data_IF_300753520430
#
_entry.id   IF_300753520430
#
_cell.length_a   1.000
_cell.length_b   1.000
_cell.length_c   1.000
_cell.angle_alpha   90.00
_cell.angle_beta   90.00
_cell.angle_gamma   90.00
#
_symmetry.space_group_name_H-M   'P 1'
#
loop_
_entity.id
_entity.type
_entity.pdbx_description
1 polymer ?
#
# COMPACT_ATOMS: atom_id res chain seq x y z
N UNK A 1 -1.22 -16.06 3.56
CA UNK A 1 -1.46 -15.58 2.60
C UNK A 1 -2.18 -14.36 2.33
N UNK A 2 -1.93 -13.74 1.13
CA UNK A 2 -2.33 -12.15 1.00
C UNK A 2 -4.00 -12.05 -0.02
N UNK A 3 -4.86 -10.94 0.70
CA UNK A 3 -5.81 -11.47 -0.06
C UNK A 3 -6.84 -9.55 -0.03
N UNK A 4 -6.87 -9.57 -1.36
CA UNK A 4 -7.66 -8.06 -1.89
C UNK A 4 -9.20 -8.25 -1.66
N UNK A 5 -9.78 -7.32 -1.28
CA UNK A 5 -11.55 -6.85 -1.82
C UNK A 5 -11.65 -5.43 -2.07
N UNK A 6 -12.22 -5.33 -2.70
CA UNK A 6 -12.43 -3.99 -3.51
C UNK A 6 -14.49 -3.66 -3.73
N UNK A 7 -14.77 -3.04 -3.22
CA UNK A 7 -15.91 -2.47 -3.50
C UNK A 7 -16.15 -1.03 -4.18
N UNK A 8 -17.37 -0.75 -4.89
CA UNK A 8 -17.43 0.24 -5.63
C UNK A 8 -16.01 1.21 -5.81
N UNK A 9 -15.23 1.15 -6.41
CA UNK A 9 -13.68 1.65 -7.09
C UNK A 9 -14.11 1.56 -8.55
N UNK A 10 -14.51 2.97 -8.64
CA UNK A 10 -14.77 3.66 -10.42
C UNK A 10 -15.83 1.85 -11.15
N UNK A 11 -15.38 1.37 -11.99
CA UNK A 11 -15.70 0.32 -12.73
C UNK A 11 -16.15 -1.31 -11.96
N UNK A 12 -15.12 -1.15 -11.17
CA UNK A 12 -15.32 -2.42 -10.27
C UNK A 12 -15.87 -2.35 -8.78
N UNK A 13 -17.33 -3.07 -9.02
CA UNK A 13 -18.18 -3.06 -8.31
C UNK A 13 -18.48 -4.05 -7.00
N UNK A 14 -17.75 -5.03 -6.90
CA UNK A 14 -17.74 -6.09 -6.17
C UNK A 14 -16.52 -7.36 -6.60
N UNK A 15 -14.91 -7.57 -6.01
CA UNK A 15 -14.16 -8.30 -6.18
C UNK A 15 -13.44 -8.44 -5.35
N UNK A 16 -12.97 -9.71 -5.24
CA UNK A 16 -12.46 -10.76 -3.73
C UNK A 16 -11.12 -11.35 -4.79
N UNK A 17 -10.16 -11.51 -4.27
CA UNK A 17 -8.90 -12.53 -4.84
C UNK A 17 -7.87 -12.69 -3.51
N UNK A 18 -7.59 -13.49 -3.67
CA UNK A 18 -6.28 -14.10 -2.85
C UNK A 18 -5.22 -13.47 -4.14
N UNK A 19 -4.01 -13.62 -3.18
CA UNK A 19 -2.77 -12.54 -4.24
C UNK A 19 -2.02 -13.69 -3.76
N UNK A 20 -1.75 -14.63 -5.15
CA UNK A 20 -0.62 -15.34 -5.18
C UNK A 20 1.05 -14.88 -5.62
N UNK A 21 1.66 -15.83 -5.48
CA UNK A 21 3.29 -15.43 -6.68
C UNK A 21 2.98 -15.00 -7.47
N UNK A 22 2.22 -15.59 -8.44
CA UNK A 22 1.71 -15.33 -9.97
C UNK A 22 0.00 -15.07 -9.94
N UNK A 23 -0.14 -14.17 -10.52
CA UNK A 23 -2.12 -13.72 -10.74
C UNK A 23 -1.87 -12.99 -12.15
N UNK A 24 -3.07 -14.16 -12.52
CA UNK A 24 -3.75 -13.43 -14.43
C UNK A 24 -4.77 -12.75 -13.78
N UNK A 25 -4.90 -11.62 -14.59
CA UNK A 25 -5.92 -10.98 -14.42
C UNK A 25 -6.54 -10.81 -15.68
N UNK A 26 -7.98 -11.84 -16.64
CA UNK A 26 -8.35 -11.44 -17.33
C UNK A 26 -9.80 -11.13 -17.64
N UNK A 27 -10.10 -10.68 -18.71
CA UNK A 27 -11.51 -10.10 -19.18
C UNK A 27 -11.85 -9.15 -20.00
N UNK A 28 -13.19 -8.55 -20.28
CA UNK A 28 -13.03 -7.51 -21.85
C UNK A 28 -12.57 -6.25 -21.50
N UNK A 29 -12.28 -5.61 -22.53
CA UNK A 29 -11.73 -3.99 -22.48
C UNK A 29 -12.99 -3.41 -21.65
N UNK A 30 -12.11 -2.03 -20.65
CA UNK A 30 -12.77 -1.50 -19.99
C UNK A 30 -13.79 -2.14 -18.36
N UNK A 31 -13.34 -3.64 -18.12
CA UNK A 31 -13.67 -4.31 -17.25
C UNK A 31 -12.77 -4.09 -16.25
N UNK A 32 -12.41 -3.10 -15.21
CA UNK A 32 -11.74 -2.28 -14.28
C UNK A 32 -10.36 -3.38 -13.78
N UNK A 33 -10.00 -4.00 -14.99
CA UNK A 33 -8.34 -4.80 -14.82
C UNK A 33 -7.31 -3.86 -14.43
N UNK A 34 -7.30 -3.08 -14.98
CA UNK A 34 -5.93 -1.73 -14.90
C UNK A 34 -6.44 -1.10 -13.65
N UNK A 35 -7.73 -1.33 -13.20
CA UNK A 35 -8.24 -0.57 -11.41
C UNK A 35 -7.86 -1.62 -10.85
N UNK A 36 -7.83 -2.87 -10.90
CA UNK A 36 -7.33 -4.08 -9.74
C UNK A 36 -6.36 -3.86 -9.25
N UNK A 37 -5.61 -4.09 -10.69
CA UNK A 37 -3.74 -3.86 -10.34
C UNK A 37 -3.40 -2.52 -10.10
N UNK A 38 -3.93 -1.87 -10.69
CA UNK A 38 -3.00 -0.38 -9.44
C UNK A 38 -3.47 -0.36 -7.79
N UNK A 39 -5.06 -1.13 -7.78
CA UNK A 39 -4.97 -0.90 -6.22
C UNK A 39 -4.47 -2.23 -6.04
N UNK A 40 -3.92 -2.86 -6.28
CA UNK A 40 -3.12 -4.33 -5.50
C UNK A 40 -1.73 -3.55 -5.73
N UNK A 41 -1.62 -3.02 -6.58
CA UNK A 41 0.61 -2.03 -6.47
C UNK A 41 0.45 -1.47 -5.76
N UNK A 42 -0.96 -0.34 -5.43
CA UNK A 42 -0.82 0.91 -4.21
C UNK A 42 -0.41 0.28 -2.64
N UNK A 43 -1.26 -0.84 -2.42
CA UNK A 43 -0.39 -1.46 -1.43
C UNK A 43 0.64 -2.47 -1.30
N UNK A 44 1.39 -2.49 -2.50
CA UNK A 44 2.60 -3.36 -2.39
C UNK A 44 3.42 -2.19 -2.01
N UNK A 45 3.62 -0.98 -3.04
CA UNK A 45 4.01 0.41 -2.66
C UNK A 45 4.55 0.89 -1.44
N UNK A 46 3.10 1.07 -0.40
CA UNK A 46 3.23 1.01 0.70
C UNK A 46 4.40 0.93 1.68
N UNK A 47 5.18 -0.04 1.79
CA UNK A 47 6.37 -0.43 2.25
C UNK A 47 7.68 0.31 2.28
N UNK A 48 7.59 0.65 0.57
CA UNK A 48 8.37 1.92 0.11
C UNK A 48 7.84 3.27 0.74
N UNK A 49 6.68 4.07 0.64
CA UNK A 49 6.51 5.21 1.61
C UNK A 49 6.28 5.30 2.87
N UNK A 50 6.29 3.73 3.10
CA UNK A 50 6.24 3.98 4.69
C UNK A 50 7.99 4.30 5.23
N UNK A 51 9.15 3.51 4.57
CA UNK A 51 10.11 3.73 4.43
C UNK A 51 10.41 4.85 3.93
N UNK A 52 10.03 5.75 3.27
CA UNK A 52 10.74 6.67 2.48
C UNK A 52 10.03 7.96 3.94
N UNK A 53 8.77 8.46 4.07
CA UNK A 53 8.10 8.83 5.09
C UNK A 53 8.92 8.95 6.31
N UNK A 54 9.37 7.60 7.36
CA UNK A 54 10.29 7.61 8.34
C UNK A 54 11.82 7.97 7.56
N UNK A 55 12.20 8.16 6.88
CA UNK A 55 13.93 8.64 6.79
C UNK A 55 13.50 10.13 6.57
N UNK A 56 12.25 10.80 5.80
CA UNK A 56 12.56 12.28 5.90
C UNK A 56 11.97 12.68 6.82
N UNK A 57 10.80 12.00 8.08
CA UNK A 57 10.61 12.97 8.81
C UNK A 57 10.75 12.20 10.43
N UNK A 58 12.11 11.70 10.19
CA UNK A 58 12.66 10.92 11.78
C UNK A 58 12.07 11.25 13.09
N UNK A 59 11.96 12.49 13.25
CA UNK A 59 11.74 13.49 14.42
C UNK A 59 9.93 13.24 14.29
N UNK A 60 9.33 13.16 13.52
CA UNK A 60 7.69 13.79 13.92
C UNK A 60 7.34 12.76 13.22
N UNK A 61 7.72 11.68 12.76
CA UNK A 61 7.16 10.68 12.23
C UNK A 61 5.65 10.46 12.61
N UNK A 62 4.50 10.42 12.43
CA UNK A 62 3.37 9.46 12.94
C UNK A 62 2.56 8.75 11.87
N UNK A 63 1.32 8.16 12.64
CA UNK A 63 0.83 7.59 11.19
C UNK A 63 -0.13 7.81 10.78
N UNK A 64 -0.59 9.37 11.22
CA UNK A 64 -1.29 10.29 10.71
C UNK A 64 -0.88 10.86 9.22
N UNK A 65 0.39 11.46 10.25
CA UNK A 65 0.79 12.25 8.64
C UNK A 65 1.27 10.55 7.47
N UNK A 66 1.00 9.57 7.83
CA UNK A 66 1.47 8.23 6.73
C UNK A 66 0.36 8.46 5.75
N UNK A 67 -0.86 8.51 6.97
CA UNK A 67 -2.30 8.39 6.18
C UNK A 67 -2.80 9.35 5.77
N UNK A 68 -2.05 10.71 5.45
CA UNK A 68 -2.63 11.90 4.67
C UNK A 68 -1.37 11.88 3.33
N UNK A 69 -0.46 11.17 3.08
CA UNK A 69 0.30 10.99 2.11
C UNK A 69 -0.05 10.15 1.83
N UNK A 70 -0.71 8.75 2.08
CA UNK A 70 -1.02 7.56 1.39
C UNK A 70 -2.27 7.94 0.71
N UNK A 71 -3.08 8.81 1.99
CA UNK A 71 -4.51 9.65 0.93
C UNK A 71 -4.12 10.71 -0.74
N UNK A 72 -3.48 11.36 -0.46
CA UNK A 72 -2.87 12.20 -1.67
C UNK A 72 -2.30 10.95 -2.84
N UNK A 73 -1.42 10.09 -2.29
CA UNK A 73 -1.23 9.11 -3.80
C UNK A 73 -2.96 8.44 -4.19
N UNK A 74 -3.70 7.76 -3.39
CA UNK A 74 -4.73 7.71 -3.61
C UNK A 74 -5.54 8.31 -4.70
N UNK A 75 -5.73 9.73 -3.84
CA UNK A 75 -6.46 10.45 -4.85
C UNK A 75 -5.79 11.10 -6.02
N UNK A 76 -4.82 10.70 -5.93
CA UNK A 76 -3.94 11.14 -7.65
C UNK A 76 -3.88 9.71 -8.53
N UNK A 77 -3.82 8.65 -8.06
CA UNK A 77 -4.34 7.07 -8.84
C UNK A 77 -5.25 6.75 -9.32
N UNK A 78 -6.67 7.23 -8.50
CA UNK A 78 -8.11 7.22 -8.49
C UNK A 78 -8.99 8.17 -8.97
N UNK A 79 -8.61 9.46 -8.25
CA UNK A 79 -9.47 10.93 -8.41
C UNK A 79 -10.47 10.69 -7.36
N UNK A 80 -11.63 11.01 -8.23
CA UNK A 80 -12.79 10.87 -7.27
C UNK A 80 -13.29 9.60 -7.58
N UNK A 81 -13.70 9.26 -5.95
CA UNK A 81 -14.42 7.92 -5.94
C UNK A 81 -15.84 8.26 -5.45
N UNK A 82 -16.35 6.63 -5.29
CA UNK A 82 -17.80 6.50 -5.21
C UNK A 82 -18.29 6.46 -3.87
N UNK A 83 -19.02 7.29 -2.68
CA UNK A 83 -19.08 7.63 -1.56
C UNK A 83 -19.51 6.38 -0.94
N UNK A 84 -19.21 5.07 -1.41
CA UNK A 84 -19.29 3.94 -0.40
C UNK A 84 -18.37 3.15 -0.91
N UNK A 85 -16.81 3.39 -1.31
CA UNK A 85 -16.02 2.55 -1.62
C UNK A 85 -15.66 2.06 -0.32
N UNK A 86 -14.88 1.01 -0.72
CA UNK A 86 -14.34 0.27 0.60
C UNK A 86 -13.37 -0.65 -0.33
N UNK A 87 -12.07 -0.63 0.53
CA UNK A 87 -10.98 -1.38 -0.16
C UNK A 87 -10.38 -2.28 1.03
N UNK A 88 -9.83 -3.53 0.91
CA UNK A 88 -9.15 -3.95 2.18
C UNK A 88 -8.16 -5.02 1.39
N UNK A 89 -6.87 -5.10 2.06
CA UNK A 89 -5.97 -5.29 1.46
C UNK A 89 -5.15 -6.16 3.03
N UNK A 90 -5.23 -7.49 3.24
CA UNK A 90 -4.88 -8.55 3.94
C UNK A 90 -3.42 -8.95 3.56
N UNK A 91 -2.54 -8.37 4.61
CA UNK A 91 -0.95 -9.10 4.34
C UNK A 91 -0.91 -10.10 4.41
N UNK A 92 -1.24 -10.50 5.91
CA UNK A 92 -1.74 -11.99 6.84
C UNK A 92 -2.20 -11.72 7.54
N UNK A 93 -3.09 -12.83 8.44
CA UNK A 93 -4.06 -12.81 9.55
C UNK A 93 -3.73 -11.72 10.60
N UNK A 94 -4.46 -10.95 10.73
CA UNK A 94 -4.99 -9.29 11.74
C UNK A 94 -3.92 -8.62 11.37
N UNK A 95 -3.31 -8.62 9.43
CA UNK A 95 -2.35 -7.57 9.18
C UNK A 95 -3.16 -7.07 8.20
N UNK A 96 -3.83 -6.19 8.26
CA UNK A 96 -4.89 -5.61 7.04
C UNK A 96 -4.49 -3.82 7.25
N UNK A 97 -5.15 -3.16 5.63
CA UNK A 97 -5.25 -1.72 5.80
C UNK A 97 -6.85 -1.72 4.69
N UNK A 98 -7.48 -1.11 5.70
CA UNK A 98 -8.73 -0.56 4.73
C UNK A 98 -8.55 0.92 4.25
N UNK A 99 -9.20 1.44 3.42
CA UNK A 99 -9.44 2.41 2.65
C UNK A 99 -11.19 2.70 2.36
N UNK A 100 -11.93 3.55 2.95
CA UNK A 100 -13.38 3.30 2.54
C UNK A 100 -13.21 5.33 2.69
N UNK A 101 -14.19 5.12 1.84
CA UNK A 101 -14.76 6.76 1.33
C UNK A 101 -16.34 6.97 2.49
N UNK A 102 -16.41 7.64 3.26
CA UNK A 102 -17.26 8.19 3.91
C UNK A 102 -17.70 9.72 3.45
N UNK A 103 -18.97 10.04 3.00
CA UNK A 103 -19.38 11.25 2.50
C UNK A 103 -18.74 11.34 1.21
N UNK A 104 -17.45 11.46 0.92
CA UNK A 104 -16.30 11.99 -0.21
C UNK A 104 -15.05 12.15 0.66
N UNK A 105 -14.47 12.03 1.69
CA UNK A 105 -13.68 11.58 2.82
C UNK A 105 -12.96 10.61 2.46
N UNK A 106 -11.39 10.27 1.94
CA UNK A 106 -11.04 9.42 2.04
C UNK A 106 -10.29 8.89 3.57
N UNK A 107 -10.66 7.57 4.09
CA UNK A 107 -10.16 7.29 5.78
C UNK A 107 -9.44 6.43 5.08
N UNK A 108 -8.38 6.05 6.01
CA UNK A 108 -7.46 4.81 6.06
C UNK A 108 -7.14 4.39 7.45
N UNK A 109 -7.80 3.39 7.03
CA UNK A 109 -7.68 2.16 8.67
C UNK A 109 -6.58 1.72 8.75
N UNK A 110 -6.08 1.26 9.83
CA UNK A 110 -4.99 -0.24 10.11
C UNK A 110 -5.62 -1.09 10.99
N UNK A 111 -4.76 -2.45 11.10
CA UNK A 111 -4.94 -3.51 12.08
C UNK A 111 -4.41 -2.57 13.06
N UNK A 112 -4.97 -3.09 13.99
CA UNK A 112 -3.97 -3.00 15.59
C UNK A 112 -2.46 -3.26 15.33
N UNK A 113 -2.36 -4.31 14.92
CA UNK A 113 -1.06 -5.06 14.52
C UNK A 113 0.16 -4.19 13.81
N UNK A 114 -0.22 -2.80 12.79
CA UNK A 114 0.31 -2.21 12.03
C UNK A 114 0.36 -1.33 12.78
N UNK A 115 -0.50 -0.68 13.83
CA UNK A 115 -0.57 0.80 14.40
C UNK A 115 0.71 0.69 15.24
N UNK A 116 0.67 -0.73 15.95
CA UNK A 116 1.76 -0.97 17.06
C UNK A 116 3.35 -1.34 16.43
N UNK A 117 3.05 -1.97 15.72
CA UNK A 117 4.25 -1.96 14.56
C UNK A 117 4.93 -0.68 14.27
N UNK A 118 4.17 -0.15 13.98
CA UNK A 118 4.20 1.37 13.64
C UNK A 118 5.06 2.55 14.75
N UNK A 119 4.57 2.40 15.87
CA UNK A 119 4.89 2.71 17.23
C UNK A 119 6.33 2.99 17.61
N UNK A 120 6.45 1.40 17.71
CA UNK A 120 7.41 0.31 17.65
C UNK A 120 8.46 1.00 16.98
N UNK A 121 8.36 1.17 15.98
CA UNK A 121 9.58 2.39 15.32
C UNK A 121 9.76 2.97 15.15
N UNK A 122 8.96 4.07 15.55
CA UNK A 122 8.91 5.07 16.01
C UNK A 122 10.00 5.31 17.31
N UNK A 123 10.09 4.55 18.21
CA UNK A 123 10.72 4.61 19.24
C UNK A 123 12.05 3.89 19.13
N UNK A 124 12.04 3.15 18.00
CA UNK A 124 13.71 2.78 17.43
C UNK A 124 14.55 3.44 16.69
N UNK A 125 13.75 4.71 16.36
CA UNK A 125 14.00 5.60 15.27
C UNK A 125 14.68 6.69 16.55
N UNK A 126 14.06 6.96 17.37
CA UNK A 126 13.87 7.91 18.08
C UNK A 126 15.51 7.48 19.22
N UNK A 127 15.91 6.17 19.64
CA UNK A 127 16.86 5.96 20.26
C UNK A 127 17.54 6.08 19.32
N UNK A 128 17.74 5.49 18.21
CA UNK A 128 18.98 5.58 17.52
C UNK A 128 19.38 6.48 16.94
N UNK A 129 18.56 7.84 16.86
CA UNK A 129 18.78 9.22 16.68
C UNK A 129 19.48 9.62 17.78
N UNK A 130 19.30 10.01 18.75
CA UNK A 130 20.10 10.43 20.06
C UNK A 130 21.11 10.21 19.95
N UNK A 131 21.29 8.55 19.73
CA UNK A 131 22.85 7.77 20.20
C UNK A 131 23.63 9.04 18.94
N UNK A 132 23.04 9.35 17.69
CA UNK A 132 24.06 9.92 17.20
C UNK A 132 23.19 11.20 16.78
N UNK A 133 24.03 12.44 17.33
CA UNK A 133 24.10 13.72 17.62
C UNK A 133 24.57 14.09 16.12
N UNK A 134 23.58 14.39 15.01
CA UNK A 134 24.54 15.12 13.90
C UNK A 134 22.57 15.14 13.43
N UNK A 135 22.87 16.64 13.24
CA UNK A 135 21.44 17.35 12.53
C UNK A 135 22.11 17.47 10.80
N UNK A 136 22.66 16.52 10.36
CA UNK A 136 22.25 15.97 8.86
C UNK A 136 21.92 14.98 8.88
N UNK A 137 20.63 14.66 7.93
CA UNK A 137 21.24 12.75 7.55
C UNK A 137 21.66 12.90 6.44
N UNK A 138 23.00 12.16 6.66
CA UNK A 138 23.82 12.17 5.46
C UNK A 138 23.89 10.77 5.19
N UNK A 139 24.41 9.99 3.82
CA UNK A 139 23.96 8.70 3.68
C UNK A 139 24.27 7.55 4.03
N UNK A 140 25.46 7.58 5.52
CA UNK A 140 25.69 6.45 6.19
C UNK A 140 24.52 6.38 7.13
N UNK A 141 23.74 7.78 7.64
CA UNK A 141 22.69 7.46 8.47
C UNK A 141 21.73 6.92 7.86
N UNK A 142 21.26 7.03 6.30
CA UNK A 142 20.40 6.38 5.41
C UNK A 142 20.80 4.68 5.46
N UNK A 143 21.73 4.60 5.10
CA UNK A 143 22.55 3.10 5.02
C UNK A 143 21.88 2.37 6.47
N UNK A 144 22.51 3.03 7.47
CA UNK A 144 22.36 2.20 8.90
C UNK A 144 20.79 2.36 9.35
N UNK A 145 19.86 3.19 8.92
CA UNK A 145 18.42 3.19 9.23
C UNK A 145 18.00 1.84 8.30
N UNK A 146 18.50 1.60 7.33
CA UNK A 146 17.91 1.40 5.98
C UNK A 146 18.30 -0.29 6.34
N UNK A 147 19.32 -0.62 7.05
CA UNK A 147 20.07 -2.24 7.75
C UNK A 147 19.43 -2.72 8.81
N UNK A 148 18.70 -1.80 9.44
CA UNK A 148 17.52 -1.87 10.58
C UNK A 148 16.42 -1.88 10.34
N UNK A 149 15.49 -0.98 10.27
CA UNK A 149 13.99 -0.17 9.88
C UNK A 149 13.68 -0.97 8.45
N UNK A 150 14.18 -0.78 7.62
CA UNK A 150 14.00 -1.26 6.44
C UNK A 150 13.69 -2.78 6.30
N UNK A 151 14.58 -3.82 6.84
CA UNK A 151 14.67 -5.23 7.23
C UNK A 151 13.00 -5.36 8.00
N UNK A 152 13.20 -4.75 9.35
CA UNK A 152 11.91 -4.92 9.92
C UNK A 152 10.90 -4.78 9.21
N UNK A 153 10.71 -3.73 8.68
CA UNK A 153 9.23 -3.11 7.75
C UNK A 153 9.40 -4.44 6.41
N UNK A 154 10.39 -4.62 6.10
CA UNK A 154 9.99 -6.26 5.10
C UNK A 154 9.96 -7.23 5.36
N UNK A 155 10.36 -8.02 6.54
CA UNK A 155 9.97 -8.61 7.53
C UNK A 155 8.31 -8.81 7.97
N UNK A 156 8.03 -7.30 8.25
CA UNK A 156 6.91 -7.55 8.67
C UNK A 156 5.45 -7.46 8.06
N UNK A 157 5.87 -6.76 6.70
CA UNK A 157 4.63 -7.36 5.87
C UNK A 157 4.79 -8.75 4.87
N UNK A 158 6.46 -9.77 4.96
CA UNK A 158 6.31 -11.07 4.28
C UNK A 158 6.21 -10.96 3.20
N UNK A 159 7.00 -9.89 2.29
CA UNK A 159 6.32 -9.67 1.01
C UNK A 159 8.08 -9.89 0.08
N UNK A 160 8.31 -11.28 -0.01
CA UNK A 160 9.32 -11.49 -0.95
C UNK A 160 9.01 -11.52 -2.60
N UNK A 161 7.90 -11.42 -3.00
CA UNK A 161 6.98 -11.15 -4.22
C UNK A 161 7.36 -10.18 -5.36
N UNK A 162 8.19 -10.20 -6.38
CA UNK A 162 7.68 -8.89 -7.54
C UNK A 162 6.52 -9.57 -8.38
N UNK A 163 5.72 -8.90 -8.07
CA UNK A 163 4.75 -8.73 -8.80
C UNK A 163 4.71 -8.20 -10.59
N UNK A 164 4.68 -9.15 -11.23
CA UNK A 164 4.91 -8.58 -12.55
C UNK A 164 3.65 -8.51 -13.15
N UNK A 165 3.13 -7.61 -13.56
CA UNK A 165 1.92 -7.24 -14.27
C UNK A 165 1.59 -6.99 -15.50
N UNK A 166 0.81 -8.34 -15.82
CA UNK A 166 0.51 -8.44 -17.53
C UNK A 166 -0.97 -7.95 -17.81
N UNK A 167 -1.46 -6.67 -18.44
CA UNK A 167 -2.95 -6.76 -18.71
C UNK A 167 -2.77 -7.20 -20.27
N UNK A 168 -3.44 -8.66 -20.56
CA UNK A 168 -4.45 -8.88 -21.74
C UNK A 168 -5.24 -9.04 -22.10
N UNK A 169 -5.21 -8.38 -23.49
CA UNK A 169 -6.61 -8.06 -24.06
C UNK A 169 -7.49 -9.37 -25.14
N UNK A 170 -8.44 -10.25 -24.86
CA UNK A 170 -9.07 -10.83 -25.95
C UNK A 170 -9.86 -9.92 -26.99
N UNK A 171 -8.86 -10.15 -27.94
CA UNK A 171 -9.65 -9.38 -29.62
C UNK A 171 -10.84 -10.43 -29.65
N UNK A 172 -12.29 -10.21 -29.73
CA UNK A 172 -13.07 -11.24 -30.36
C UNK A 172 -13.29 -10.60 -31.71
N UNK A 173 -12.17 -11.26 -32.38
CA UNK A 173 -12.30 -11.03 -34.45
C UNK A 173 -14.16 -11.29 -34.42
N UNK A 174 -15.10 -10.79 -34.32
CA UNK A 174 -16.50 -11.09 -35.36
C UNK A 174 -16.04 -11.35 -36.09
N UNK A 175 -15.63 -12.63 -37.16
CA UNK A 175 -15.86 -13.02 -38.37
C UNK A 175 -17.38 -12.55 -38.69
N UNK A 176 -17.08 -11.43 -39.46
CA UNK A 176 -18.55 -10.62 -40.33
C UNK A 176 -18.20 -11.89 -41.50
N UNK A 177 -19.19 -12.51 -41.66
CA UNK A 177 -20.33 -13.17 -42.65
C UNK A 177 -19.33 -14.10 -43.43
#
# INVERSE_FOLDING_TARGET
MQKIIIRNLLVVKDFEMEINKFNLIIGEQSSGKSTISKTIYFFYDLRVQLKLSIYQNLHNFNIKQFSFILINLFNDLFGITDKNLYIKFEYKENIYIEIINKNGNIEINYSENIINFVNKLIETVFITNNSNIMNNINLQTIQVLDKTIGIEIENFFEDDSMIYYFTSFKKYNKFTK
#
